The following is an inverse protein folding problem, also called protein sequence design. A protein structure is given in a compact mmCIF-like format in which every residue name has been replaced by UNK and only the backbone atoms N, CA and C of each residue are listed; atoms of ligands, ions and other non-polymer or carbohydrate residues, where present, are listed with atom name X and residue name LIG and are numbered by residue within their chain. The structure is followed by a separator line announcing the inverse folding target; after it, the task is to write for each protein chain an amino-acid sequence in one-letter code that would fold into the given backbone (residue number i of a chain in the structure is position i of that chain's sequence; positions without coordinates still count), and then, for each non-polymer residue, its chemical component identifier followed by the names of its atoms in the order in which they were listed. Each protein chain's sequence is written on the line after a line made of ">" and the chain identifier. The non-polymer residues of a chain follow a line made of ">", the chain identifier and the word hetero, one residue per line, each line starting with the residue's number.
data_IF_530501759744
#
_entry.id   IF_530501759744
#
_cell.length_a   1.000
_cell.length_b   1.000
_cell.length_c   1.000
_cell.angle_alpha   90.00
_cell.angle_beta   90.00
_cell.angle_gamma   90.00
#
_symmetry.space_group_name_H-M   'P 1'
#
loop_
_entity.id
_entity.type
_entity.pdbx_description
1 polymer ?
#
# COMPACT_ATOMS: atom_id res chain seq x y z
N UNK A 1 13.74 -8.75 19.65
CA UNK A 1 13.41 -8.16 18.57
C UNK A 1 12.26 -6.98 18.51
N UNK A 2 13.46 -5.52 18.26
CA UNK A 2 12.97 -4.64 17.84
C UNK A 2 11.85 -4.26 16.70
N UNK A 3 10.67 -3.64 16.27
CA UNK A 3 9.88 -3.43 14.87
C UNK A 3 10.94 -3.02 14.27
N UNK A 4 11.58 -3.39 13.08
CA UNK A 4 12.22 -2.47 12.19
C UNK A 4 11.36 -1.01 11.41
N UNK A 5 12.05 -0.10 11.34
CA UNK A 5 11.29 1.03 11.17
C UNK A 5 11.39 0.76 9.96
N UNK A 6 9.73 1.46 9.40
CA UNK A 6 10.05 1.90 7.91
C UNK A 6 11.31 1.96 7.34
N UNK A 7 11.85 0.87 6.29
CA UNK A 7 13.21 1.50 5.22
C UNK A 7 12.73 2.53 4.45
N UNK A 8 13.61 3.83 4.19
CA UNK A 8 13.25 4.25 3.11
C UNK A 8 13.28 3.37 2.02
N UNK A 9 12.06 3.13 1.04
CA UNK A 9 12.33 2.72 0.24
C UNK A 9 11.71 0.76 -0.22
N UNK A 10 10.65 0.68 0.67
CA UNK A 10 10.02 -0.48 0.65
C UNK A 10 8.68 -0.22 0.87
N UNK A 11 7.80 -1.09 0.28
CA UNK A 11 6.45 -1.05 0.42
C UNK A 11 5.72 -0.96 1.50
N UNK A 12 4.93 0.01 1.62
CA UNK A 12 3.95 0.30 3.17
C UNK A 12 2.83 -0.73 3.21
N UNK A 13 2.30 -0.95 4.75
CA UNK A 13 1.38 -2.02 4.88
C UNK A 13 0.14 -0.86 4.47
N UNK A 14 -0.61 -1.35 4.13
CA UNK A 14 -2.06 -0.55 3.56
C UNK A 14 -3.37 -1.66 3.88
N UNK A 15 -3.19 -3.10 4.19
CA UNK A 15 -4.08 -3.57 4.46
C UNK A 15 -5.21 -2.90 5.83
N UNK A 16 -6.14 -2.81 5.93
CA UNK A 16 -7.34 -2.37 6.78
C UNK A 16 -7.72 -0.42 6.24
N UNK A 17 -6.71 0.02 5.86
CA UNK A 17 -7.06 1.22 5.09
C UNK A 17 -8.50 2.02 4.38
N UNK A 18 -8.84 2.84 4.58
CA UNK A 18 -9.50 3.74 3.20
C UNK A 18 -8.36 4.32 2.20
N UNK A 19 -8.96 4.04 0.94
CA UNK A 19 -8.65 4.93 -0.34
C UNK A 19 -7.98 5.76 -0.20
N UNK A 20 -8.74 6.90 0.72
CA UNK A 20 -7.62 8.31 1.09
C UNK A 20 -5.82 7.74 1.75
N UNK A 21 -6.27 6.96 3.03
CA UNK A 21 -4.82 6.77 3.09
C UNK A 21 -3.94 6.42 2.29
N UNK A 22 -4.42 5.32 1.97
CA UNK A 22 -3.56 4.51 0.98
C UNK A 22 -2.88 5.33 -0.24
N UNK A 23 -3.89 6.60 -0.95
CA UNK A 23 -3.31 7.68 -1.86
C UNK A 23 -2.28 8.26 -1.48
N UNK A 24 -2.23 8.74 0.10
CA UNK A 24 -1.54 9.57 0.80
C UNK A 24 -0.42 9.16 0.75
N UNK A 25 0.40 7.99 1.40
CA UNK A 25 1.31 7.02 1.88
C UNK A 25 1.64 7.01 0.35
N UNK A 26 1.52 6.32 -0.50
CA UNK A 26 1.59 6.18 -1.81
C UNK A 26 2.37 7.42 -2.44
N UNK A 27 1.36 8.45 -2.43
CA UNK A 27 2.01 9.74 -2.86
C UNK A 27 2.98 10.37 -2.28
N UNK A 28 2.95 10.20 -1.08
CA UNK A 28 4.32 10.24 -0.35
C UNK A 28 5.81 9.65 -0.97
N UNK A 29 5.88 8.33 -0.98
CA UNK A 29 6.60 7.25 -1.89
C UNK A 29 6.65 7.36 -3.03
N UNK A 30 5.89 8.26 -4.07
CA UNK A 30 6.12 8.22 -5.31
C UNK A 30 5.74 7.09 -5.79
N UNK A 31 4.93 6.28 -5.33
CA UNK A 31 4.31 5.34 -5.98
C UNK A 31 2.90 5.54 -6.72
N UNK A 32 2.95 4.09 -7.71
CA UNK A 32 1.95 4.22 -9.02
C UNK A 32 0.79 3.37 -7.92
N UNK A 33 -0.07 3.79 -7.55
CA UNK A 33 -1.52 2.96 -6.80
C UNK A 33 -2.25 2.30 -7.91
N UNK A 34 -3.04 1.57 -7.98
CA UNK A 34 -4.02 0.95 -8.92
C UNK A 34 -5.08 0.16 -8.07
N UNK A 35 -5.87 1.31 -7.70
CA UNK A 35 -6.88 0.77 -6.71
C UNK A 35 -8.19 0.06 -7.57
N UNK A 36 -8.26 -1.12 -7.44
CA UNK A 36 -9.56 -2.50 -7.46
C UNK A 36 -10.59 -1.79 -6.57
N UNK A 37 -12.20 -2.30 -6.78
CA UNK A 37 -13.13 -2.10 -6.01
C UNK A 37 -13.32 -0.87 -5.27
N UNK A 38 -13.80 -0.97 -3.89
CA UNK A 38 -13.86 0.51 -3.29
C UNK A 38 -14.28 -0.31 -2.07
N UNK A 39 -14.33 0.91 -1.08
CA UNK A 39 -13.73 0.49 0.80
C UNK A 39 -12.92 0.26 1.77
N UNK A 40 -12.63 -1.09 1.86
CA UNK A 40 -11.00 -1.05 3.05
C UNK A 40 -10.22 -1.72 1.90
N UNK A 41 -8.91 -1.69 1.96
CA UNK A 41 -8.09 -2.63 1.28
C UNK A 41 -7.69 -3.85 2.49
N UNK A 42 -8.25 -5.22 1.12
CA UNK A 42 -8.19 -6.07 2.22
C UNK A 42 -7.05 -7.02 1.58
N UNK A 43 -6.25 -6.89 0.47
CA UNK A 43 -5.22 -7.33 -0.32
C UNK A 43 -4.63 -6.08 -1.03
N UNK A 44 -3.27 -6.24 -1.20
CA UNK A 44 -2.59 -5.46 -1.39
C UNK A 44 -0.96 -6.20 -2.01
N UNK A 45 -0.22 -6.15 -3.78
CA UNK A 45 0.62 -6.17 -4.11
C UNK A 45 1.29 -5.71 -4.98
N UNK A 46 2.88 -5.12 -4.30
CA UNK A 46 3.62 -6.08 -3.52
C UNK A 46 3.04 -6.18 -2.13
N UNK A 47 3.55 -6.95 -1.63
CA UNK A 47 3.72 -6.85 -0.13
C UNK A 47 3.94 -6.29 0.66
N UNK A 48 3.85 -5.87 1.90
CA UNK A 48 4.47 -4.81 3.02
C UNK A 48 6.21 -4.87 3.34
N UNK A 49 6.71 -4.35 2.96
CA UNK A 49 7.71 -4.06 3.56
C UNK A 49 8.83 -5.03 2.07
N UNK A 50 8.33 -5.23 0.90
CA UNK A 50 8.82 -5.38 -0.20
C UNK A 50 9.64 -4.20 -0.30
N UNK A 51 10.87 -4.49 -0.83
CA UNK A 51 11.90 -3.28 -1.46
C UNK A 51 11.02 -2.79 -3.15
N UNK A 52 11.65 -1.27 -2.59
CA UNK A 52 10.48 -0.65 -3.92
C UNK A 52 11.45 -0.89 -4.65
N UNK A 53 11.27 -1.50 -5.95
CA UNK A 53 11.43 -2.03 -7.23
C UNK A 53 11.24 -0.24 -7.89
N UNK A 54 12.11 -0.20 -9.95
CA UNK A 54 11.87 0.32 -9.77
C UNK A 54 10.66 0.71 -10.32
N UNK A 55 9.94 -0.37 -10.59
CA UNK A 55 8.75 -0.05 -11.77
C UNK A 55 7.53 0.52 -10.46
N UNK A 56 7.62 0.96 -9.56
CA UNK A 56 7.32 1.46 -8.32
C UNK A 56 5.43 1.42 -8.61
N UNK A 57 4.80 0.07 -8.57
CA UNK A 57 3.68 0.30 -9.44
C UNK A 57 2.68 -0.79 -7.88
N UNK A 58 2.15 -0.10 -7.04
CA UNK A 58 1.20 -0.80 -6.51
C UNK A 58 0.09 -1.43 -6.24
N UNK A 59 -0.68 -2.50 -6.61
CA UNK A 59 -1.87 -3.21 -6.50
C UNK A 59 -2.80 -3.16 -5.41
N UNK A 60 -3.86 -2.49 -5.61
CA UNK A 60 -4.55 -2.67 -4.10
C UNK A 60 -6.01 -3.38 -4.52
N UNK A 61 -6.13 -3.80 -3.45
CA UNK A 61 -7.98 -4.59 -4.24
C UNK A 61 -8.62 -4.40 -2.91
N UNK A 62 -9.72 -3.36 -2.92
CA UNK A 62 -10.57 -2.84 -1.55
C UNK A 62 -12.11 -3.63 -1.64
N UNK A 63 -12.29 -4.24 -0.41
CA UNK A 63 -13.92 -4.79 -0.36
C UNK A 63 -14.74 -3.37 0.13
N UNK A 64 -15.99 -3.44 0.12
CA UNK A 64 -17.25 -3.05 0.66
C UNK A 64 -17.06 -3.92 2.08
N UNK A 65 -17.04 -3.20 3.02
CA UNK A 65 -16.87 -3.21 4.49
C UNK A 65 -18.59 -3.36 4.56
N UNK A 66 -19.16 -4.11 4.10
CA UNK A 66 -20.30 -4.02 4.66
C UNK A 66 -20.69 -4.44 6.00
#
# INVERSE_FOLDING_TARGET
>A
IAPRPDLPGSIPNLIGLGVRDVLKKAQQLGLRVVVKGSGIVVEQVPEPGTPLKKDRLLTVTFRPSA
#
